data_IF_378630731169
#
_entry.id   IF_378630731169
#
_cell.length_a   1.000
_cell.length_b   1.000
_cell.length_c   1.000
_cell.angle_alpha   90.00
_cell.angle_beta   90.00
_cell.angle_gamma   90.00
#
_symmetry.space_group_name_H-M   'P 1'
#
loop_
_entity.id
_entity.type
_entity.pdbx_description
1 polymer ?
#
# COMPACT_ATOMS: atom_id res chain seq x y z
N UNK A 1 -24.79 -0.28 7.52
CA UNK A 1 -23.64 0.25 6.74
C UNK A 1 -23.70 1.56 6.73
N UNK A 2 -22.63 2.08 7.25
CA UNK A 2 -22.91 3.85 7.17
C UNK A 2 -22.33 4.00 5.81
N UNK A 3 -23.37 4.10 5.18
CA UNK A 3 -23.17 4.27 2.90
C UNK A 3 -22.27 5.01 3.06
N UNK A 4 -22.29 6.37 3.81
CA UNK A 4 -21.20 7.45 3.62
C UNK A 4 -19.66 7.12 4.53
N UNK A 5 -19.46 6.30 4.99
CA UNK A 5 -17.87 6.41 5.48
C UNK A 5 -17.77 5.16 4.48
N UNK A 6 -18.37 4.26 3.57
CA UNK A 6 -18.11 3.66 2.72
C UNK A 6 -17.35 4.65 1.72
N UNK A 7 -18.70 5.31 1.33
CA UNK A 7 -18.60 6.08 0.03
C UNK A 7 -17.10 7.11 0.41
N UNK A 8 -16.88 7.86 1.06
CA UNK A 8 -15.73 9.01 1.40
C UNK A 8 -14.70 8.08 1.57
N UNK A 9 -14.78 6.84 2.48
CA UNK A 9 -13.41 6.22 2.39
C UNK A 9 -12.99 5.54 1.07
N UNK A 10 -13.89 4.73 0.10
CA UNK A 10 -13.61 4.53 -1.22
C UNK A 10 -12.83 5.72 -2.10
N UNK A 11 -13.89 7.08 -2.35
CA UNK A 11 -13.60 7.70 -2.85
C UNK A 11 -11.49 8.63 -2.23
N UNK A 12 -12.21 8.40 -1.24
CA UNK A 12 -10.08 8.69 -0.78
C UNK A 12 -9.34 8.19 -1.18
N UNK A 13 -9.42 6.68 -0.82
CA UNK A 13 -8.46 5.68 -0.99
C UNK A 13 -8.29 6.10 -2.95
N UNK A 14 -8.97 5.43 -3.10
CA UNK A 14 -9.26 5.67 -4.89
C UNK A 14 -8.18 6.90 -5.51
N UNK A 15 -8.98 7.60 -4.70
CA UNK A 15 -7.78 9.24 -5.12
C UNK A 15 -6.24 8.76 -4.66
N UNK A 16 -6.10 8.76 -3.51
CA UNK A 16 -4.99 8.40 -3.15
C UNK A 16 -4.07 7.33 -4.12
N UNK A 17 -4.64 6.39 -4.34
CA UNK A 17 -4.01 5.22 -4.60
C UNK A 17 -3.87 5.09 -6.89
N UNK A 18 -4.62 6.45 -7.38
CA UNK A 18 -4.90 6.61 -8.81
C UNK A 18 -3.17 7.47 -9.47
N UNK A 19 -3.00 6.72 -10.20
CA UNK A 19 -1.62 7.24 -11.03
C UNK A 19 -0.73 6.45 -10.24
N UNK A 20 -0.72 5.42 -9.14
CA UNK A 20 0.58 5.26 -8.66
C UNK A 20 1.45 4.13 -9.40
N UNK A 21 2.90 4.11 -9.09
CA UNK A 21 4.02 3.15 -9.43
C UNK A 21 3.07 2.15 -9.89
N UNK A 22 2.73 1.40 -8.76
CA UNK A 22 2.18 0.00 -9.06
C UNK A 22 1.38 -0.03 -10.19
N UNK A 23 0.25 0.42 -10.59
CA UNK A 23 -0.76 0.80 -11.64
C UNK A 23 0.50 0.85 -12.95
N UNK A 24 1.12 1.84 -12.84
CA UNK A 24 2.10 1.59 -14.16
C UNK A 24 2.57 0.30 -14.30
N UNK A 25 3.25 -0.28 -13.41
CA UNK A 25 3.57 -1.54 -13.91
C UNK A 25 2.88 -2.59 -14.18
N UNK A 26 1.70 -2.52 -13.59
CA UNK A 26 0.67 -3.39 -13.11
C UNK A 26 -0.03 -3.12 -15.35
N UNK A 27 0.15 -2.23 -15.69
CA UNK A 27 -0.12 -1.59 -17.23
C UNK A 27 0.79 -1.92 -17.93
N UNK A 28 2.11 -1.87 -18.07
CA UNK A 28 3.21 -2.67 -18.71
C UNK A 28 3.78 -3.95 -18.45
N UNK A 29 3.18 -5.08 -17.53
CA UNK A 29 3.06 -6.14 -17.52
C UNK A 29 2.06 -6.51 -18.51
N UNK A 30 0.36 -6.00 -18.42
CA UNK A 30 -0.69 -6.26 -19.24
C UNK A 30 0.17 -5.77 -20.87
N UNK A 31 0.75 -4.81 -21.20
CA UNK A 31 0.96 -5.08 -22.81
C UNK A 31 1.89 -5.46 -22.58
N UNK A 32 3.09 -6.12 -21.64
CA UNK A 32 3.89 -7.48 -22.48
C UNK A 32 3.06 -8.58 -22.76
N UNK A 33 2.21 -8.48 -21.46
CA UNK A 33 1.90 -10.55 -21.52
C UNK A 33 0.73 -10.79 -22.37
N UNK A 34 -0.19 -9.29 -22.59
CA UNK A 34 -0.96 -9.54 -23.41
C UNK A 34 -2.71 -9.76 -22.76
N UNK A 35 -2.31 -10.20 -21.27
CA UNK A 35 -3.21 -11.51 -20.61
C UNK A 35 -3.76 -10.33 -19.51
N UNK A 36 -4.87 -9.52 -20.36
CA UNK A 36 -5.21 -8.34 -18.65
C UNK A 36 -5.49 -9.05 -17.68
N UNK A 37 -6.68 -10.32 -17.71
CA UNK A 37 -7.16 -10.90 -16.31
C UNK A 37 -6.03 -11.46 -15.13
N UNK A 38 -5.20 -12.02 -16.73
CA UNK A 38 -4.26 -12.91 -15.75
C UNK A 38 -3.29 -11.75 -14.61
N UNK A 39 -2.60 -10.56 -15.15
CA UNK A 39 -2.22 -10.04 -14.74
C UNK A 39 -2.86 -8.98 -13.51
N UNK A 40 -3.86 -9.14 -13.57
CA UNK A 40 -5.46 -8.25 -12.67
C UNK A 40 -5.21 -9.41 -11.08
N UNK A 41 -5.55 -10.92 -11.71
CA UNK A 41 -5.64 -11.63 -10.64
C UNK A 41 -4.03 -11.73 -10.07
N UNK A 42 -3.05 -12.21 -10.54
CA UNK A 42 -1.79 -11.62 -10.07
C UNK A 42 -1.39 -10.09 -9.27
N UNK A 43 -1.79 -9.10 -9.55
CA UNK A 43 -1.59 -7.97 -8.66
C UNK A 43 -2.43 -8.01 -7.51
N UNK A 44 -4.37 -8.30 -7.70
CA UNK A 44 -4.74 -8.57 -6.54
C UNK A 44 -4.42 -9.77 -5.34
N UNK A 45 -3.75 -10.99 -5.42
CA UNK A 45 -3.02 -11.81 -4.62
C UNK A 45 -1.63 -11.39 -4.49
N UNK A 46 -1.25 -10.77 -5.06
CA UNK A 46 0.39 -10.13 -4.55
C UNK A 46 -0.26 -9.03 -3.35
N UNK A 47 -1.09 -8.08 -3.96
CA UNK A 47 -1.53 -7.12 -2.84
C UNK A 47 -2.17 -7.75 -1.24
N UNK A 48 -2.95 -8.89 -1.37
CA UNK A 48 -3.35 -9.45 -0.32
C UNK A 48 -2.00 -10.46 0.39
N UNK A 49 -1.64 -10.85 -0.34
CA UNK A 49 -0.62 -11.55 0.21
C UNK A 49 0.40 -10.45 1.03
N UNK A 50 0.52 -9.54 0.44
CA UNK A 50 1.77 -8.44 1.26
C UNK A 50 0.94 -8.08 2.06
N UNK A 51 -0.34 -7.41 2.75
CA UNK A 51 -0.89 -7.24 3.55
C UNK A 51 -1.18 -7.94 4.47
N UNK A 52 -1.37 -9.37 4.32
CA UNK A 52 -1.72 -10.44 5.32
C UNK A 52 0.03 -10.67 6.11
N UNK A 53 0.82 -10.67 5.21
CA UNK A 53 2.41 -10.22 5.52
C UNK A 53 2.70 -9.41 6.87
N UNK A 54 2.09 -8.52 6.12
CA UNK A 54 2.13 -6.96 6.96
C UNK A 54 1.50 -7.01 8.21
N UNK A 55 -0.10 -7.54 8.14
CA UNK A 55 -0.90 -7.60 9.47
C UNK A 55 -0.27 -8.81 10.17
N UNK A 56 -0.33 -9.72 9.97
CA UNK A 56 0.58 -10.65 10.99
C UNK A 56 1.97 -10.66 11.61
N UNK A 57 3.01 -9.94 10.75
CA UNK A 57 4.03 -9.22 11.26
C UNK A 57 3.54 -8.36 12.27
N UNK A 58 2.65 -7.40 11.63
CA UNK A 58 2.58 -6.14 12.66
C UNK A 58 1.96 -6.43 13.87
N UNK A 59 1.10 -7.70 13.96
CA UNK A 59 0.26 -8.12 15.01
C UNK A 59 1.15 -8.93 15.63
N UNK A 60 1.86 -9.82 15.93
CA UNK A 60 3.24 -10.41 16.84
C UNK A 60 3.94 -9.49 16.89
N UNK A 61 4.52 -8.26 16.30
CA UNK A 61 5.33 -7.22 16.36
C UNK A 61 4.43 -6.51 17.77
N UNK A 62 3.46 -5.96 17.62
CA UNK A 62 2.44 -5.05 18.37
C UNK A 62 2.13 -5.91 20.13
N UNK A 63 2.74 -7.49 20.49
CA UNK A 63 2.99 -8.03 21.28
C UNK A 63 4.03 -8.09 22.36
N UNK A 64 4.78 -7.23 21.35
CA UNK A 64 6.28 -7.11 22.09
C UNK A 64 6.97 -5.55 22.38
N UNK A 65 6.15 -4.95 21.61
CA UNK A 65 6.19 -3.76 21.23
C UNK A 65 5.26 -2.74 21.66
N UNK A 66 5.29 -1.40 22.87
CA UNK A 66 3.94 -1.08 22.71
C UNK A 66 3.40 -0.23 21.61
N UNK A 67 2.66 0.13 21.32
CA UNK A 67 1.50 0.37 19.95
C UNK A 67 2.07 1.84 19.70
N UNK A 68 2.68 2.80 20.69
CA UNK A 68 2.27 3.88 20.78
C UNK A 68 4.33 4.32 19.99
N UNK A 69 4.64 3.21 20.41
CA UNK A 69 6.70 3.31 20.05
C UNK A 69 6.66 3.35 18.52
N UNK A 70 5.54 1.96 18.09
CA UNK A 70 5.58 1.78 16.77
C UNK A 70 4.83 2.73 16.09
N UNK A 71 3.84 3.25 15.94
CA UNK A 71 2.91 4.59 16.03
C UNK A 71 4.32 5.60 15.51
N UNK A 72 5.30 5.80 16.51
CA UNK A 72 6.15 6.94 16.57
C UNK A 72 6.86 6.97 15.52
N UNK A 73 7.85 5.56 15.53
CA UNK A 73 8.81 5.13 14.85
C UNK A 73 8.35 5.12 13.16
N UNK A 74 6.67 4.20 12.75
CA UNK A 74 6.25 4.78 11.45
C UNK A 74 6.25 6.12 11.22
N UNK A 75 5.97 6.89 11.99
CA UNK A 75 5.92 8.38 11.83
C UNK A 75 7.43 8.98 11.33
N UNK A 76 7.99 9.13 11.66
CA UNK A 76 9.32 8.83 11.62
C UNK A 76 9.95 8.65 10.52
N UNK A 77 9.77 7.42 10.39
CA UNK A 77 10.11 6.67 9.01
C UNK A 77 9.64 7.13 7.93
N UNK A 78 8.49 7.45 7.80
CA UNK A 78 7.66 8.34 6.93
C UNK A 78 8.27 9.37 6.43
N UNK A 79 8.29 10.50 7.74
CA UNK A 79 9.19 11.41 7.31
C UNK A 79 10.79 11.67 6.23
N UNK A 80 11.38 10.80 7.06
CA UNK A 80 12.85 10.31 6.38
C UNK A 80 12.52 10.09 5.18
N UNK A 81 11.84 8.83 4.88
CA UNK A 81 11.48 9.02 3.18
C UNK A 81 10.85 10.06 2.66
N UNK A 82 10.25 10.63 3.34
CA UNK A 82 9.45 11.73 2.17
C UNK A 82 10.76 13.39 2.06
N UNK A 83 11.44 13.06 3.07
CA UNK A 83 12.56 13.78 2.87
C UNK A 83 13.87 13.26 2.07
N UNK A 84 14.07 11.83 1.98
CA UNK A 84 15.00 11.98 1.11
C UNK A 84 14.38 11.45 -0.20
N UNK A 85 12.91 11.11 -0.46
CA UNK A 85 12.17 11.54 -1.90
C UNK A 85 12.30 13.23 -2.53
N UNK A 86 12.34 13.74 -1.25
CA UNK A 86 12.26 15.55 -1.50
C UNK A 86 13.83 15.83 -2.10
N UNK A 87 14.68 15.41 -1.44
CA UNK A 87 15.94 15.62 -1.82
C UNK A 87 16.93 15.23 -2.95
N UNK A 88 15.78 14.31 -4.20
CA UNK A 88 16.00 13.87 -5.07
C UNK A 88 17.34 12.48 -5.13
N UNK A 89 17.81 12.63 -3.96
CA UNK A 89 18.35 10.94 -3.59
C UNK A 89 17.93 9.41 -4.13
N UNK A 90 17.52 10.06 -4.87
CA UNK A 90 16.90 8.40 -5.53
C UNK A 90 17.76 7.86 -6.76
#
# INVERSE_FOLDING_TARGET
MDWKVFLVTFGTVFLAEMGDKTQLAALSMTAESGSPWAVAAGACLALVVATLMGVALGGVLTQFIAPHVLKKAAAVAFILIGVVMLLGRW
#
